data_IF_018709195969
#
_entry.id   IF_018709195969
#
_cell.length_a   1.000
_cell.length_b   1.000
_cell.length_c   1.000
_cell.angle_alpha   90.00
_cell.angle_beta   90.00
_cell.angle_gamma   90.00
#
_symmetry.space_group_name_H-M   'P 1'
#
loop_
_entity.id
_entity.type
_entity.pdbx_description
1 polymer ?
#
# COMPACT_ATOMS: atom_id res chain seq x y z
N UNK A 1 12.80 8.35 7.03
CA UNK A 1 11.86 8.85 6.23
C UNK A 1 10.37 7.51 6.33
N UNK A 2 9.14 7.30 6.53
CA UNK A 2 8.72 6.29 6.29
C UNK A 2 7.51 6.32 4.63
N UNK A 3 7.40 5.66 3.93
CA UNK A 3 6.59 5.47 2.74
C UNK A 3 5.63 4.93 3.08
N UNK A 4 3.98 5.50 2.80
CA UNK A 4 3.24 4.67 2.60
C UNK A 4 2.41 4.36 1.55
N UNK A 5 1.77 3.28 0.97
CA UNK A 5 1.27 2.76 -0.51
C UNK A 5 -0.07 2.38 -0.41
N UNK A 6 -0.78 2.47 -0.96
CA UNK A 6 -1.75 1.53 -0.97
C UNK A 6 -1.59 -0.01 -1.38
N UNK A 7 -2.59 -0.74 -1.56
CA UNK A 7 -2.50 -2.27 -1.99
C UNK A 7 -2.57 -2.64 -3.02
N UNK A 8 -2.86 -3.14 -4.03
CA UNK A 8 -3.38 -3.56 -5.35
C UNK A 8 -4.53 -4.51 -5.50
N UNK A 9 -5.63 -4.54 -5.94
CA UNK A 9 -6.73 -5.46 -6.09
C UNK A 9 -6.57 -6.56 -6.93
N UNK A 10 -5.28 -6.46 -8.09
CA UNK A 10 -5.25 -7.44 -8.79
C UNK A 10 -3.55 -8.39 -7.91
N UNK A 11 -3.32 -9.35 -7.99
CA UNK A 11 -2.38 -9.67 -7.96
C UNK A 11 -1.48 -10.97 -8.42
N UNK A 12 -0.34 -10.96 -8.53
CA UNK A 12 0.71 -11.88 -9.33
C UNK A 12 1.76 -12.91 -8.28
N UNK A 13 1.37 -13.93 -8.54
CA UNK A 13 1.84 -15.18 -7.96
C UNK A 13 2.50 -16.41 -8.94
N UNK A 14 2.98 -15.55 -10.16
CA UNK A 14 3.34 -16.55 -11.69
C UNK A 14 4.62 -16.21 -12.31
N UNK A 15 4.24 -14.52 -11.91
CA UNK A 15 6.00 -13.77 -12.50
C UNK A 15 7.14 -14.45 -11.82
N UNK A 16 8.09 -14.21 -12.47
CA UNK A 16 9.37 -14.78 -11.44
C UNK A 16 10.04 -13.77 -10.62
N UNK A 17 10.69 -14.48 -9.63
CA UNK A 17 11.05 -13.37 -8.22
C UNK A 17 11.69 -12.91 -8.55
N UNK A 18 11.89 -11.24 -8.06
CA UNK A 18 13.66 -10.36 -8.18
C UNK A 18 14.27 -10.31 -6.88
N UNK A 19 13.65 -11.02 -6.39
CA UNK A 19 14.57 -11.99 -5.04
C UNK A 19 13.97 -13.03 -4.13
N UNK A 20 14.55 -13.89 -4.03
CA UNK A 20 14.47 -15.12 -3.20
C UNK A 20 13.81 -14.66 -1.26
N UNK A 21 14.58 -13.66 -1.07
CA UNK A 21 14.47 -13.07 0.60
C UNK A 21 13.17 -13.09 0.84
N UNK A 22 12.44 -13.25 1.44
CA UNK A 22 11.34 -12.94 2.53
C UNK A 22 11.84 -12.92 4.42
N UNK A 23 9.97 -11.97 4.49
CA UNK A 23 9.81 -12.04 6.06
C UNK A 23 8.51 -12.38 6.08
N UNK A 24 8.67 -12.50 7.54
CA UNK A 24 7.11 -12.60 8.35
C UNK A 24 6.30 -11.53 8.65
N UNK A 25 4.96 -11.39 8.36
CA UNK A 25 4.12 -10.11 8.17
C UNK A 25 3.71 -10.33 9.95
N UNK A 26 4.11 -8.96 10.49
CA UNK A 26 3.99 -8.91 12.04
C UNK A 26 2.90 -8.58 12.75
N UNK A 27 1.15 -8.54 11.64
CA UNK A 27 -0.13 -9.01 12.38
C UNK A 27 -0.58 -9.79 12.10
N UNK A 28 -0.42 -11.20 11.93
CA UNK A 28 -0.75 -12.44 11.38
C UNK A 28 -1.99 -13.09 12.28
N UNK A 29 -2.16 -12.31 13.49
CA UNK A 29 -2.78 -12.94 14.41
C UNK A 29 -4.47 -12.06 14.53
N UNK A 30 -3.93 -10.67 14.10
CA UNK A 30 -5.05 -10.22 13.38
C UNK A 30 -6.29 -10.45 11.96
N UNK A 31 -4.63 -10.55 11.40
CA UNK A 31 -5.27 -11.69 9.78
C UNK A 31 -5.97 -12.51 9.89
N UNK A 32 -5.57 -13.06 10.74
CA UNK A 32 -6.37 -14.84 11.16
C UNK A 32 -8.27 -14.57 12.01
N UNK A 33 -8.00 -13.36 13.04
CA UNK A 33 -9.23 -12.73 13.24
C UNK A 33 -10.31 -12.62 12.10
N UNK A 34 -9.91 -11.88 10.87
CA UNK A 34 -10.60 -11.07 10.00
C UNK A 34 -10.82 -12.64 9.31
N UNK A 35 -10.14 -13.58 8.71
CA UNK A 35 -10.14 -14.43 7.91
C UNK A 35 -11.33 -15.40 8.55
N UNK A 36 -11.32 -15.79 9.93
CA UNK A 36 -12.05 -16.37 10.18
C UNK A 36 -13.78 -15.79 10.54
N UNK A 37 -13.83 -14.36 10.07
CA UNK A 37 -15.20 -13.73 9.89
C UNK A 37 -15.57 -13.92 8.55
N UNK A 38 -14.33 -13.49 7.71
CA UNK A 38 -14.25 -14.23 6.30
C UNK A 38 -15.08 -15.28 5.54
N UNK A 39 -14.38 -16.06 6.79
CA UNK A 39 -14.59 -17.79 5.90
C UNK A 39 -16.62 -17.85 6.83
N UNK A 40 -17.30 -16.91 7.32
CA UNK A 40 -18.83 -17.30 7.64
C UNK A 40 -19.51 -17.09 6.49
N UNK A 41 -18.70 -15.91 5.68
CA UNK A 41 -19.59 -15.53 4.28
C UNK A 41 -20.17 -16.89 3.70
N UNK A 42 -21.10 -17.01 2.88
CA UNK A 42 -21.09 -17.56 1.19
C UNK A 42 -20.35 -16.90 0.54
N UNK A 43 -20.56 -17.19 -1.32
CA UNK A 43 -19.92 -16.36 -1.98
C UNK A 43 -20.74 -15.30 -2.40
N UNK A 44 -22.20 -15.62 -2.92
CA UNK A 44 -23.41 -14.29 -2.45
C UNK A 44 -23.38 -13.16 -1.70
N UNK A 45 -22.55 -13.55 -0.53
CA UNK A 45 -22.99 -12.28 0.66
C UNK A 45 -21.22 -11.63 0.44
N UNK A 46 -20.78 -12.34 -0.28
CA UNK A 46 -18.83 -11.75 -0.24
C UNK A 46 -19.20 -11.32 -1.64
N UNK A 47 -19.92 -11.57 -2.52
CA UNK A 47 -20.31 -10.52 -4.00
C UNK A 47 -21.10 -9.62 -3.49
N UNK A 48 -21.66 -9.47 -2.47
CA UNK A 48 -22.81 -8.37 -2.23
C UNK A 48 -21.68 -7.41 -0.90
N UNK A 49 -21.07 -7.94 -0.39
CA UNK A 49 -20.24 -7.52 0.47
C UNK A 49 -18.77 -6.05 -0.07
N UNK A 50 -18.53 -7.10 -0.82
CA UNK A 50 -17.06 -6.02 -1.73
C UNK A 50 -17.97 -5.55 -2.77
N UNK A 51 -19.09 -5.94 -3.55
CA UNK A 51 -19.49 -5.45 -4.72
C UNK A 51 -18.80 -5.88 -5.95
N UNK A 52 -18.59 -7.07 -6.21
CA UNK A 52 -18.06 -7.85 -7.10
C UNK A 52 -18.74 -9.20 -7.78
N UNK A 53 -18.10 -9.00 -9.33
CA UNK A 53 -18.75 -10.31 -9.65
C UNK A 53 -18.39 -11.89 -9.04
N UNK A 54 -19.93 -12.66 -8.96
CA UNK A 54 -19.65 -13.98 -8.66
C UNK A 54 -18.65 -14.91 -9.15
N UNK A 55 -17.72 -14.90 -9.84
CA UNK A 55 -16.57 -15.25 -10.26
C UNK A 55 -15.83 -14.91 -8.98
N UNK A 56 -15.60 -13.46 -9.12
CA UNK A 56 -14.35 -13.19 -7.90
C UNK A 56 -15.08 -13.65 -6.43
N UNK A 57 -16.32 -13.74 -6.35
CA UNK A 57 -16.65 -13.56 -4.78
C UNK A 57 -16.18 -15.51 -4.86
N UNK A 58 -16.29 -16.16 -5.68
CA UNK A 58 -15.98 -17.78 -5.81
C UNK A 58 -14.68 -17.56 -5.01
N UNK A 59 -13.90 -16.85 -5.79
CA UNK A 59 -12.04 -16.85 -6.34
C UNK A 59 -11.92 -16.52 -4.68
N UNK A 60 -12.33 -15.70 -3.89
CA UNK A 60 -12.34 -14.54 -2.82
C UNK A 60 -12.85 -16.04 -1.47
N UNK A 61 -13.98 -16.48 -1.75
CA UNK A 61 -14.46 -17.56 -0.47
C UNK A 61 -13.35 -18.55 -0.70
N UNK A 62 -12.80 -19.04 -1.57
CA UNK A 62 -11.79 -20.17 -2.28
C UNK A 62 -10.68 -19.13 -1.27
N UNK A 63 -9.95 -18.19 -1.37
CA UNK A 63 -9.02 -18.20 -0.89
C UNK A 63 -8.69 -17.73 0.44
N UNK A 64 -10.23 -17.45 0.91
CA UNK A 64 -10.35 -17.32 2.51
C UNK A 64 -10.26 -18.68 3.02
N UNK A 65 -10.82 -19.56 3.06
CA UNK A 65 -11.00 -20.96 3.27
C UNK A 65 -9.43 -21.69 3.11
N UNK A 66 -8.93 -21.46 2.04
CA UNK A 66 -7.09 -22.01 2.00
C UNK A 66 -5.96 -21.01 2.26
N UNK A 67 -6.84 -20.15 2.97
CA UNK A 67 -5.63 -18.92 3.96
C UNK A 67 -5.25 -19.95 5.22
N UNK A 68 -4.08 -20.22 5.89
CA UNK A 68 -3.56 -20.51 6.80
C UNK A 68 -2.11 -19.61 7.47
N UNK A 69 -2.21 -20.43 8.72
CA UNK A 69 -0.99 -18.87 9.60
C UNK A 69 -0.03 -19.10 9.04
N UNK A 70 0.95 -20.20 9.02
CA UNK A 70 1.95 -21.07 8.54
C UNK A 70 2.45 -20.45 6.96
N UNK A 71 2.92 -19.41 6.69
CA UNK A 71 3.48 -19.01 5.78
C UNK A 71 4.70 -18.84 5.15
N UNK A 72 4.94 -19.64 4.27
CA UNK A 72 6.55 -20.09 3.20
C UNK A 72 6.19 -19.86 2.02
N UNK A 73 7.30 -19.63 1.18
CA UNK A 73 7.26 -19.52 -0.31
C UNK A 73 6.66 -20.31 -1.12
N UNK A 74 5.88 -21.80 -0.56
CA UNK A 74 5.27 -22.54 -1.52
C UNK A 74 3.90 -22.37 -1.52
N UNK A 75 3.20 -21.61 -0.57
CA UNK A 75 2.06 -20.93 -0.21
C UNK A 75 1.63 -19.44 -0.59
N UNK A 76 3.07 -18.45 -0.43
CA UNK A 76 2.77 -17.22 -0.36
C UNK A 76 3.63 -16.47 -0.99
N UNK A 77 3.86 -15.14 -1.18
CA UNK A 77 4.68 -14.34 -2.37
C UNK A 77 4.78 -13.37 -1.15
N UNK A 78 5.99 -12.63 -1.57
CA UNK A 78 5.99 -11.10 -0.72
C UNK A 78 5.47 -10.39 -1.41
N UNK A 79 5.15 -9.22 -0.76
CA UNK A 79 3.51 -8.37 -1.07
C UNK A 79 4.21 -7.70 -1.98
N UNK A 80 5.68 -6.92 -1.87
CA UNK A 80 6.11 -6.17 -3.25
C UNK A 80 6.05 -6.50 -4.26
N UNK A 81 5.99 -7.85 -4.50
CA UNK A 81 6.12 -8.64 -5.92
C UNK A 81 5.02 -9.12 -5.40
N UNK A 82 3.83 -9.42 -5.03
CA UNK A 82 2.57 -9.94 -5.46
C UNK A 82 1.73 -8.68 -6.03
N UNK A 83 1.56 -7.51 -5.45
CA UNK A 83 0.73 -6.89 -6.45
C UNK A 83 1.21 -6.23 -7.40
N UNK A 84 -0.66 -6.18 -7.95
CA UNK A 84 -0.16 -5.57 -9.84
C UNK A 84 -1.28 -4.60 -9.80
N UNK A 85 -0.53 -3.42 -10.16
CA UNK A 85 -1.88 -2.76 -10.74
C UNK A 85 -0.95 -1.15 -11.11
N UNK A 86 -1.41 -0.17 -11.14
CA UNK A 86 -1.00 1.02 -11.39
C UNK A 86 0.25 1.36 -10.59
N UNK A 87 0.42 1.44 -9.25
CA UNK A 87 1.30 2.05 -8.35
C UNK A 87 2.21 0.85 -8.50
N UNK A 88 2.38 -0.02 -8.42
CA UNK A 88 3.38 -1.13 -8.91
C UNK A 88 3.79 -1.28 -9.65
N UNK A 89 2.90 -0.79 -11.23
CA UNK A 89 3.45 -0.51 -12.59
C UNK A 89 4.19 0.68 -12.47
N UNK A 90 4.11 1.85 -11.64
CA UNK A 90 5.08 2.64 -11.81
C UNK A 90 6.46 2.44 -10.83
N UNK A 91 6.22 1.14 -9.79
CA UNK A 91 7.44 0.96 -8.68
C UNK A 91 8.24 0.07 -9.47
N UNK A 92 7.88 -1.02 -10.12
CA UNK A 92 8.88 -1.75 -11.07
C UNK A 92 9.35 -2.46 -10.14
N UNK A 93 9.13 -3.09 -8.78
CA UNK A 93 9.70 -3.69 -7.91
C UNK A 93 10.13 -5.15 -8.37
N UNK A 94 10.06 -5.80 -9.36
CA UNK A 94 10.73 -6.74 -10.54
C UNK A 94 11.90 -6.00 -11.16
N UNK A 95 12.34 -5.31 -11.07
CA UNK A 95 13.72 -4.46 -11.43
C UNK A 95 14.71 -3.97 -10.41
N UNK A 96 14.06 -4.08 -9.05
CA UNK A 96 15.28 -3.77 -7.70
C UNK A 96 16.04 -4.29 -7.52
N UNK A 97 17.32 -3.86 -7.25
CA UNK A 97 18.49 -4.40 -6.61
C UNK A 97 18.53 -4.97 -5.31
N UNK A 98 19.08 -5.86 -4.58
CA UNK A 98 19.06 -6.34 -3.49
C UNK A 98 19.00 -5.24 -2.61
N UNK A 99 20.13 -4.43 -3.47
CA UNK A 99 20.23 -2.30 -2.72
C UNK A 99 18.57 -2.08 -2.52
N UNK A 100 18.26 -2.23 -3.77
CA UNK A 100 17.00 -1.20 -3.81
C UNK A 100 16.00 -2.13 -2.75
N UNK A 101 15.57 -3.16 -2.57
CA UNK A 101 15.15 -4.35 -1.30
C UNK A 101 14.98 -4.01 -0.15
N UNK A 102 16.48 -3.91 0.74
CA UNK A 102 17.29 -3.39 1.85
C UNK A 102 16.78 -2.19 1.70
N UNK A 103 16.88 -1.12 1.24
CA UNK A 103 16.06 0.15 1.92
C UNK A 103 14.57 0.29 1.91
N UNK A 104 14.20 -0.45 0.83
CA UNK A 104 12.25 -0.59 0.76
C UNK A 104 12.06 -1.04 1.62
N UNK A 105 12.72 -2.31 2.17
CA UNK A 105 12.51 -3.04 3.53
C UNK A 105 11.89 -2.30 4.66
N UNK A 106 12.93 -1.15 4.74
CA UNK A 106 13.32 -0.20 5.98
C UNK A 106 12.05 1.03 5.77
N UNK A 107 11.97 1.24 4.51
CA UNK A 107 11.41 2.50 4.63
C UNK A 107 9.61 2.34 3.51
N UNK A 108 9.36 1.58 3.51
CA UNK A 108 8.13 1.19 2.50
C UNK A 108 7.29 0.14 3.34
N UNK A 109 6.41 1.08 2.96
CA UNK A 109 4.73 0.14 4.15
C UNK A 109 3.85 -0.11 3.05
N UNK A 110 3.15 -1.27 2.37
CA UNK A 110 1.60 -1.25 2.53
C UNK A 110 0.88 -1.33 2.76
N UNK A 111 -0.20 -0.59 3.24
CA UNK A 111 -1.43 -0.61 4.12
C UNK A 111 -2.23 -1.86 3.37
N UNK A 112 -2.73 -2.47 4.34
CA UNK A 112 -3.41 -3.48 4.13
C UNK A 112 -4.82 -3.72 4.31
N UNK A 113 -5.92 -3.95 4.14
CA UNK A 113 -7.02 -4.35 4.87
C UNK A 113 -6.96 -6.07 5.25
N UNK A 114 -6.48 -6.70 5.00
CA UNK A 114 -6.63 -8.41 5.51
C UNK A 114 -5.17 -8.17 6.42
N UNK A 115 -4.21 -7.15 6.33
CA UNK A 115 -2.67 -7.65 6.68
C UNK A 115 -2.46 -6.32 7.51
N UNK A 116 -3.48 -5.54 7.80
CA UNK A 116 -2.81 -4.18 8.09
C UNK A 116 -1.69 -3.21 7.85
N UNK A 117 -0.42 -3.73 7.90
CA UNK A 117 0.83 -3.27 7.17
C UNK A 117 1.67 -4.32 7.02
N UNK A 118 2.36 -4.12 5.83
CA UNK A 118 2.92 -5.32 5.14
C UNK A 118 4.44 -4.56 5.23
N UNK A 119 5.76 -4.83 4.81
CA UNK A 119 6.95 -4.73 4.55
C UNK A 119 7.03 -5.23 3.20
N UNK A 120 8.21 -4.68 2.39
CA UNK A 120 8.10 -5.27 1.12
C UNK A 120 8.36 -7.13 1.01
N UNK A 121 9.00 -7.33 1.86
CA UNK A 121 9.28 -8.70 1.82
C UNK A 121 8.79 -9.59 2.77
N UNK A 122 7.47 -8.90 3.44
CA UNK A 122 6.82 -10.05 4.15
C UNK A 122 5.96 -10.82 3.13
N UNK A 123 5.86 -12.53 3.38
CA UNK A 123 4.80 -13.31 2.89
C UNK A 123 3.51 -12.62 2.94
N UNK A 124 2.61 -13.08 1.53
CA UNK A 124 1.13 -12.71 1.71
C UNK A 124 0.50 -14.24 0.86
N UNK A 125 -0.50 -14.49 1.56
CA UNK A 125 -1.18 -15.26 0.18
C UNK A 125 -2.42 -14.41 0.03
N UNK A 126 -2.57 -14.90 -1.49
CA UNK A 126 -3.72 -14.24 -1.82
C UNK A 126 -4.93 -13.86 -1.31
N UNK A 127 -5.28 -12.36 -1.18
CA UNK A 127 -6.63 -12.22 -0.98
C UNK A 127 -7.54 -11.05 -2.19
N UNK A 128 -8.60 -10.57 -1.50
CA UNK A 128 -9.02 -9.35 -1.28
C UNK A 128 -10.38 -8.59 -0.89
N UNK A 129 -9.65 -8.02 0.12
CA UNK A 129 -10.08 -7.46 1.05
C UNK A 129 -9.83 -5.46 1.29
N UNK A 130 -10.74 -4.68 0.71
CA UNK A 130 -10.56 -3.40 0.54
C UNK A 130 -10.48 -3.30 1.99
N UNK A 131 -10.02 -2.01 2.28
CA UNK A 131 -10.14 -0.71 3.72
C UNK A 131 -11.21 -0.67 4.31
N UNK A 132 -12.20 -0.07 2.91
CA UNK A 132 -13.54 0.47 3.48
C UNK A 132 -14.77 -0.64 3.20
N UNK A 133 -14.36 -1.59 3.51
CA UNK A 133 -15.60 -2.77 3.30
C UNK A 133 -15.86 -3.18 4.87
N UNK A 134 -17.10 -3.12 4.85
CA UNK A 134 -17.61 -3.49 6.21
C UNK A 134 -17.71 -4.73 7.03
N UNK A 135 -16.97 -5.60 6.85
CA UNK A 135 -16.69 -6.49 7.63
C UNK A 135 -16.87 -6.39 8.78
N UNK A 136 -18.11 -7.04 9.29
CA UNK A 136 -18.52 -7.22 10.57
C UNK A 136 -18.17 -8.21 11.03
N UNK A 137 -17.61 -7.35 12.72
CA UNK A 137 -16.46 -8.30 13.49
C UNK A 137 -16.36 -8.40 14.70
N UNK A 138 -15.31 -8.91 15.83
CA UNK A 138 -15.37 -8.51 17.28
C UNK A 138 -15.35 -7.08 17.74
N UNK A 139 -14.94 -6.45 16.59
CA UNK A 139 -14.39 -5.01 17.29
C UNK A 139 -15.16 -4.08 16.98
N UNK A 140 -16.12 -4.52 15.71
CA UNK A 140 -17.02 -3.31 15.43
C UNK A 140 -17.18 -3.49 13.99
N UNK A 141 -17.70 -2.51 13.01
CA UNK A 141 -18.98 -2.83 11.91
C UNK A 141 -18.08 -3.05 10.50
N UNK A 142 -17.07 -2.44 10.42
CA UNK A 142 -15.78 -2.36 9.14
C UNK A 142 -14.49 -2.32 9.78
N UNK A 143 -13.52 -2.51 8.77
CA UNK A 143 -12.41 -2.66 9.17
C UNK A 143 -10.85 -1.18 10.19
N UNK A 144 -11.82 -0.10 9.66
CA UNK A 144 -11.18 1.11 10.49
C UNK A 144 -11.72 0.73 11.83
N UNK A 145 -12.56 0.29 12.08
CA UNK A 145 -13.06 -0.29 13.76
C UNK A 145 -12.02 -1.38 14.15
N UNK A 146 -11.74 -2.61 13.52
CA UNK A 146 -11.24 -3.30 13.12
C UNK A 146 -9.85 -3.30 13.89
N UNK A 147 -9.05 -2.51 12.97
CA UNK A 147 -7.44 -2.24 13.01
C UNK A 147 -7.51 -1.14 14.19
N UNK A 148 -8.20 0.13 14.40
CA UNK A 148 -8.37 0.36 15.62
C UNK A 148 -7.07 1.45 15.28
N UNK A 149 -5.94 1.08 16.41
CA UNK A 149 -4.74 2.00 16.83
C UNK A 149 -4.22 1.66 16.23
N UNK A 150 -4.14 -0.19 15.56
CA UNK A 150 -3.09 -0.95 15.79
C UNK A 150 -2.31 -0.47 14.50
N UNK A 151 -2.58 -0.19 13.43
CA UNK A 151 -1.63 0.14 12.14
C UNK A 151 -0.66 1.43 12.59
N UNK A 152 -1.57 2.40 12.78
CA UNK A 152 -0.55 3.92 13.77
C UNK A 152 0.22 3.49 14.54
N UNK A 153 0.31 2.55 15.72
CA UNK A 153 1.26 2.07 16.56
C UNK A 153 2.09 1.43 16.21
N UNK A 154 1.61 0.26 15.08
CA UNK A 154 2.81 -0.19 14.24
C UNK A 154 3.64 0.55 13.19
N UNK A 155 3.31 1.68 12.71
CA UNK A 155 4.04 2.50 11.90
C UNK A 155 4.87 3.57 13.13
N UNK A 156 4.63 4.24 14.19
CA UNK A 156 4.74 4.63 14.54
C UNK A 156 6.36 3.94 15.31
N UNK A 157 6.36 2.62 15.66
CA UNK A 157 7.40 1.47 16.12
C UNK A 157 8.28 1.62 15.04
N UNK A 158 7.72 1.04 13.63
CA UNK A 158 8.78 1.65 12.44
C UNK A 158 9.54 2.82 12.49
N UNK A 159 8.74 3.97 13.08
CA UNK A 159 9.40 5.19 12.87
C UNK A 159 10.96 5.34 13.96
N UNK A 160 10.21 5.12 15.15
CA UNK A 160 10.88 4.76 16.08
C UNK A 160 12.37 3.87 16.02
N UNK A 161 12.42 2.82 15.22
CA UNK A 161 13.50 1.99 14.12
C UNK A 161 14.26 2.71 14.26
N UNK A 162 13.82 3.31 13.29
CA UNK A 162 14.88 4.42 11.95
C UNK A 162 15.12 5.50 12.66
N UNK A 163 14.95 5.72 13.58
CA UNK A 163 15.37 7.19 14.21
C UNK A 163 14.94 8.73 13.67
N UNK A 164 13.42 8.07 12.71
CA UNK A 164 12.82 9.19 11.80
C UNK A 164 11.32 9.54 11.95
N UNK A 165 10.94 10.81 11.47
CA UNK A 165 9.36 11.10 12.08
C UNK A 165 9.34 12.19 10.85
N UNK A 166 8.86 11.26 9.66
CA UNK A 166 8.64 11.69 8.67
C UNK A 166 7.83 10.61 7.83
N UNK A 167 6.87 10.98 7.51
CA UNK A 167 5.89 9.87 6.97
C UNK A 167 5.26 10.64 5.39
N UNK A 168 5.72 10.08 4.38
CA UNK A 168 5.46 9.99 2.74
C UNK A 168 3.97 9.79 2.48
N UNK A 169 3.21 10.67 2.63
CA UNK A 169 2.12 9.42 2.38
C UNK A 169 1.43 9.68 0.78
N UNK A 170 1.66 8.84 0.16
CA UNK A 170 1.18 7.98 -1.22
C UNK A 170 -0.04 7.00 -1.62
N UNK A 171 -0.22 6.49 -0.31
CA UNK A 171 -1.59 5.89 -0.09
C UNK A 171 -2.83 6.79 -0.24
N UNK A 172 -3.91 6.11 -1.02
CA UNK A 172 -5.23 6.68 -1.04
C UNK A 172 -6.04 7.02 0.00
N UNK A 173 -6.81 8.22 0.37
CA UNK A 173 -7.09 8.21 1.08
C UNK A 173 -8.14 6.97 1.79
N UNK A 174 -8.99 6.85 1.23
CA UNK A 174 -9.48 5.29 1.80
C UNK A 174 -8.29 4.31 3.01
N UNK A 175 -7.29 3.94 2.03
CA UNK A 175 -6.73 3.41 2.88
C UNK A 175 -5.55 4.34 4.13
N UNK A 176 -5.07 5.50 4.17
CA UNK A 176 -4.89 6.13 5.16
C UNK A 176 -5.73 6.46 5.72
N UNK A 177 -7.24 6.66 5.54
CA UNK A 177 -7.85 7.04 6.74
C UNK A 177 -7.71 5.72 8.05
N UNK A 178 -6.88 4.56 7.23
CA UNK A 178 -6.86 3.74 8.53
C UNK A 178 -5.70 4.28 9.45
N UNK A 179 -4.97 5.15 9.15
CA UNK A 179 -3.78 5.56 10.06
C UNK A 179 -4.45 7.06 10.74
N UNK A 180 -4.17 6.53 11.87
CA UNK A 180 -4.77 8.27 12.84
C UNK A 180 -3.42 8.88 12.98
N UNK A 181 -3.74 10.65 11.94
CA UNK A 181 -3.13 11.08 12.09
C UNK A 181 -2.45 12.00 13.21
N UNK A 182 -3.33 12.15 14.38
CA UNK A 182 -3.36 12.85 15.31
C UNK A 182 -2.66 11.70 16.54
N UNK A 183 -2.29 10.25 15.94
CA UNK A 183 -1.65 9.63 16.84
C UNK A 183 -0.26 9.53 16.61
N UNK A 184 -0.06 9.70 15.00
CA UNK A 184 1.29 9.50 14.58
C UNK A 184 2.20 10.29 14.64
N UNK A 185 3.43 9.81 15.35
CA UNK A 185 4.32 10.33 15.77
C UNK A 185 5.24 11.07 14.56
N UNK A 186 4.80 11.79 13.76
CA UNK A 186 5.14 12.53 12.11
C UNK A 186 5.03 13.07 11.53
N UNK A 187 5.74 14.50 11.06
CA UNK A 187 5.45 15.05 10.13
C UNK A 187 4.66 14.00 8.47
N UNK A 188 3.77 14.39 8.32
CA UNK A 188 2.97 13.91 6.97
C UNK A 188 3.10 14.34 6.07
N UNK A 189 3.82 14.12 4.89
CA UNK A 189 3.82 15.15 3.83
C UNK A 189 3.41 14.13 2.45
N UNK A 190 2.46 15.11 1.74
CA UNK A 190 1.70 14.45 0.88
C UNK A 190 1.68 14.68 -0.21
N UNK A 191 2.86 14.17 -1.13
CA UNK A 191 2.62 14.46 -2.56
C UNK A 191 1.50 14.26 -3.31
N UNK A 192 0.81 15.12 -4.35
CA UNK A 192 0.10 15.39 -4.94
C UNK A 192 0.33 15.80 -6.28
N UNK A 193 -0.48 14.86 -7.21
CA UNK A 193 0.16 14.74 -8.85
C UNK A 193 -1.41 14.82 -9.84
N UNK A 194 -0.88 16.17 -10.52
CA UNK A 194 -1.98 16.88 -11.35
C UNK A 194 -1.49 16.51 -12.88
N UNK A 195 -2.17 15.96 -14.07
CA UNK A 195 -1.70 15.81 -15.64
C UNK A 195 -2.93 17.03 -15.95
N UNK A 196 -2.36 17.92 -16.85
CA UNK A 196 -2.80 18.85 -17.99
C UNK A 196 -3.95 17.88 -18.83
N UNK A 197 -5.35 18.21 -18.72
CA UNK A 197 -6.22 17.84 -19.60
C UNK A 197 -6.84 19.63 -20.06
N UNK A 198 -6.97 19.59 -21.46
CA UNK A 198 -7.90 20.58 -22.16
C UNK A 198 -7.50 22.11 -21.24
N UNK A 199 -6.07 22.58 -21.36
CA UNK A 199 -5.07 23.12 -20.91
C UNK A 199 -5.72 23.49 -18.49
N UNK A 200 -6.17 22.52 -18.49
CA UNK A 200 -6.23 22.48 -17.06
C UNK A 200 -5.67 21.15 -15.80
N UNK A 201 -4.96 22.16 -15.41
CA UNK A 201 -4.36 21.08 -14.40
C UNK A 201 -5.34 20.14 -13.58
N UNK A 202 -5.26 18.71 -13.25
CA UNK A 202 -6.43 17.90 -12.41
C UNK A 202 -5.66 16.63 -11.97
N UNK A 203 -6.06 16.17 -11.04
CA UNK A 203 -6.00 14.46 -10.39
C UNK A 203 -6.56 13.65 -11.56
N UNK A 204 -6.02 13.04 -12.22
CA UNK A 204 -6.49 11.46 -13.25
C UNK A 204 -6.05 10.49 -12.72
N UNK A 205 -6.98 9.79 -12.17
CA UNK A 205 -7.11 8.63 -11.20
C UNK A 205 -6.40 7.70 -11.69
N UNK A 206 -6.19 7.46 -12.56
CA UNK A 206 -4.85 6.15 -13.55
C UNK A 206 -3.57 6.53 -13.00
N UNK A 207 -3.44 7.96 -14.06
CA UNK A 207 -1.92 8.54 -13.74
C UNK A 207 -1.62 9.00 -12.32
N UNK A 208 -2.36 9.42 -11.37
CA UNK A 208 -1.94 9.62 -10.53
C UNK A 208 -1.65 8.40 -9.29
N UNK A 209 -2.02 7.03 -9.82
CA UNK A 209 -1.52 5.92 -8.98
C UNK A 209 -0.62 5.37 -9.52
N UNK A 210 -0.02 5.61 -10.65
CA UNK A 210 1.07 5.14 -11.48
C UNK A 210 2.38 6.02 -10.77
N UNK A 211 1.82 7.60 -10.77
CA UNK A 211 3.02 8.30 -10.32
C UNK A 211 3.14 8.61 -8.13
N UNK A 212 2.47 7.46 -7.90
CA UNK A 212 2.94 7.10 -6.62
C UNK A 212 3.73 5.88 -6.63
N UNK A 213 3.45 5.14 -7.79
CA UNK A 213 4.33 4.52 -7.90
C UNK A 213 6.09 4.66 -8.15
N UNK A 214 5.93 5.74 -8.89
CA UNK A 214 7.18 6.57 -9.57
C UNK A 214 7.86 7.26 -8.27
N UNK A 215 6.68 7.81 -7.63
CA UNK A 215 7.33 8.96 -6.44
C UNK A 215 8.15 7.56 -5.41
N UNK A 216 7.61 6.40 -5.22
CA UNK A 216 8.17 5.43 -4.77
C UNK A 216 9.00 5.00 -5.24
N UNK A 217 9.51 4.84 -6.20
CA UNK A 217 10.79 3.78 -6.86
C UNK A 217 11.94 5.11 -6.73
N UNK A 218 11.29 6.31 -7.20
CA UNK A 218 12.60 7.67 -6.89
C UNK A 218 12.80 7.97 -5.75
N UNK A 219 12.46 7.72 -4.69
CA UNK A 219 12.74 7.84 -3.59
C UNK A 219 14.27 6.27 -3.24
N UNK A 220 13.35 5.26 -3.04
CA UNK A 220 13.97 3.79 -2.71
C UNK A 220 15.34 4.15 -4.17
N UNK A 221 15.48 4.49 -5.21
CA UNK A 221 16.74 4.16 -5.78
C UNK A 221 17.18 5.19 -5.58
N UNK A 222 17.26 6.46 -5.28
CA UNK A 222 17.84 7.38 -4.96
C UNK A 222 18.37 7.63 -3.37
N UNK A 223 17.93 6.56 -2.43
CA UNK A 223 17.86 6.38 -0.94
C UNK A 223 18.10 7.83 -0.78
N UNK A 224 16.80 8.68 -0.58
CA UNK A 224 16.01 9.93 -0.15
C UNK A 224 15.70 9.40 1.12
N UNK A 225 16.57 10.40 2.07
CA UNK A 225 15.92 10.32 3.15
C UNK A 225 15.36 11.80 4.25
N UNK A 226 15.12 12.83 3.28
CA UNK A 226 14.69 13.93 3.30
C UNK A 226 13.79 13.90 2.25
N UNK A 227 12.45 14.78 2.86
CA UNK A 227 11.33 15.04 2.38
C UNK A 227 11.36 16.38 1.04
N UNK A 228 12.66 17.00 1.59
CA UNK A 228 13.33 18.47 0.32
C UNK A 228 13.72 17.64 -0.88
N UNK A 229 14.07 16.66 -0.57
CA UNK A 229 14.85 15.75 -1.96
C UNK A 229 13.85 15.41 -2.74
N UNK A 230 12.37 15.15 -2.52
CA UNK A 230 11.04 14.93 -3.35
C UNK A 230 11.07 16.08 -4.66
N UNK A 231 11.37 17.21 -4.24
CA UNK A 231 11.67 18.05 -5.10
C UNK A 231 11.84 17.97 -6.62
N UNK A 232 13.45 17.07 -6.40
CA UNK A 232 13.96 16.97 -7.76
C UNK A 232 13.22 15.96 -8.47
N UNK A 233 12.22 14.94 -7.89
CA UNK A 233 11.32 14.36 -8.37
C UNK A 233 10.38 14.58 -10.25
N UNK A 234 11.44 14.31 -11.48
CA UNK A 234 10.61 14.44 -12.77
C UNK A 234 10.77 13.24 -13.47
N UNK A 235 10.17 12.02 -13.21
CA UNK A 235 9.99 10.88 -13.49
C UNK A 235 8.77 11.14 -14.53
N UNK A 236 8.46 10.75 -15.96
CA UNK A 236 7.67 10.65 -16.73
C UNK A 236 7.49 12.10 -17.12
N UNK A 237 7.82 13.03 -16.96
CA UNK A 237 7.63 14.43 -17.23
C UNK A 237 6.80 15.29 -15.82
N UNK A 238 6.75 14.98 -15.15
CA UNK A 238 6.67 15.29 -13.83
C UNK A 238 7.35 16.41 -13.49
N UNK A 239 7.04 17.43 -13.17
CA UNK A 239 7.61 18.78 -12.55
C UNK A 239 7.01 19.42 -11.34
N UNK A 240 8.08 19.35 -9.72
CA UNK A 240 7.58 19.86 -9.02
C UNK A 240 7.30 21.54 -9.05
N UNK A 241 5.95 21.70 -8.81
CA UNK A 241 5.39 23.42 -8.80
C UNK A 241 5.13 23.49 -7.07
N UNK A 242 5.98 24.19 -6.96
CA UNK A 242 7.01 25.43 -5.99
C UNK A 242 5.13 26.37 -5.50
N UNK A 243 4.52 27.29 -6.10
CA UNK A 243 3.28 28.09 -6.26
C UNK A 243 2.08 27.24 -5.81
N UNK A 244 2.01 25.88 -6.18
CA UNK A 244 1.27 25.22 -5.79
C UNK A 244 1.31 24.38 -4.61
N UNK A 245 2.47 24.71 -3.99
CA UNK A 245 2.64 23.14 -2.58
C UNK A 245 3.04 24.08 -1.88
N UNK A 246 2.56 23.21 -0.52
CA UNK A 246 2.79 24.36 0.61
C UNK A 246 3.16 23.61 1.75
N UNK A 247 3.65 23.37 2.95
CA UNK A 247 4.42 23.04 4.21
C UNK A 247 4.19 21.50 3.76
N UNK A 248 2.86 20.45 4.13
CA UNK A 248 2.75 19.51 3.83
C UNK A 248 2.06 18.63 2.59
N UNK A 249 2.15 19.45 1.75
CA UNK A 249 1.35 19.62 0.46
C UNK A 249 2.41 19.67 -0.57
N UNK A 250 3.16 18.29 -1.58
CA UNK A 250 4.15 18.63 -2.42
C UNK A 250 3.44 18.44 -4.03
N UNK A 251 2.96 19.31 -4.88
CA UNK A 251 2.23 19.35 -5.52
C UNK A 251 3.18 19.25 -7.24
N UNK A 252 3.11 18.47 -7.78
CA UNK A 252 3.85 18.19 -8.98
C UNK A 252 2.71 18.03 -10.63
N UNK A 253 3.19 18.44 -11.07
CA UNK A 253 2.75 18.94 -12.19
C UNK A 253 2.90 17.96 -13.72
N UNK A 254 2.19 17.52 -14.18
CA UNK A 254 2.34 16.93 -16.10
C UNK A 254 1.79 17.27 -16.72
N UNK A 255 2.45 18.11 -17.97
CA UNK A 255 1.72 18.55 -18.90
C UNK A 255 1.15 17.32 -20.18
N UNK A 256 0.12 18.11 -20.92
CA UNK A 256 -0.80 17.02 -21.61
C UNK A 256 0.43 16.31 -22.56
N UNK A 257 0.59 15.07 -22.78
CA UNK A 257 1.37 14.26 -23.41
C UNK A 257 0.64 13.52 -24.83
#
# INVERSE_FOLDING_TARGET
MLILISPAKTLDYQSPLATERYTQPELLDYSQQLIHEARKLSAPQIASLMSISDKLADLNTTRFHDWQPDFTPANARQALLAFKGDVYTGLQAETFSEADFDFAQQHLRMLSGLYGVLRPLDLMQPYRLEMGIRLENAKGKDLYQFWGDVITDTLNAALQAQGDNVVINLASDEYFKSVKPKKLDADIIKPVFLDEKNGKFKVISFYAKKARGLMGRFIIQNRLTKPEQLTGFNCEGYFFDEASSGKNELVFKRHEQ
#
